data_IF_588019260885
#
_entry.id   IF_588019260885
#
_cell.length_a   1.000
_cell.length_b   1.000
_cell.length_c   1.000
_cell.angle_alpha   90.00
_cell.angle_beta   90.00
_cell.angle_gamma   90.00
#
_symmetry.space_group_name_H-M   'P 1'
#
loop_
_entity.id
_entity.type
_entity.pdbx_description
1 polymer ?
#
# COMPACT_ATOMS: atom_id res chain seq x y z
N UNK A 1 -39.65 -71.19 6.83
CA UNK A 1 -39.23 -69.60 7.11
C UNK A 1 -38.85 -69.58 8.51
N UNK A 2 -37.70 -69.25 9.37
CA UNK A 2 -38.22 -68.82 10.54
C UNK A 2 -38.16 -67.56 10.97
N UNK A 3 -39.09 -66.49 11.85
CA UNK A 3 -38.69 -65.22 11.74
C UNK A 3 -37.30 -64.71 12.14
N UNK A 4 -36.69 -65.56 12.94
CA UNK A 4 -35.17 -64.86 13.23
C UNK A 4 -34.55 -65.04 11.31
N UNK A 5 -34.49 -65.46 10.77
CA UNK A 5 -33.67 -65.55 9.55
C UNK A 5 -33.98 -64.44 8.90
N UNK A 6 -35.41 -63.64 9.11
CA UNK A 6 -35.70 -62.53 8.45
C UNK A 6 -35.18 -61.12 8.95
N UNK A 7 -35.14 -61.49 10.44
CA UNK A 7 -34.61 -60.43 11.08
C UNK A 7 -33.49 -59.99 11.01
N UNK A 8 -32.35 -61.20 10.91
CA UNK A 8 -31.11 -61.47 10.99
C UNK A 8 -30.17 -60.53 9.45
N UNK A 9 -30.98 -60.94 8.11
CA UNK A 9 -31.09 -60.56 7.14
C UNK A 9 -31.27 -59.06 6.95
N UNK A 10 -32.55 -58.62 8.01
CA UNK A 10 -32.59 -56.86 7.71
C UNK A 10 -31.85 -56.39 8.29
N UNK A 11 -31.18 -56.77 9.78
CA UNK A 11 -30.15 -55.95 10.61
C UNK A 11 -28.76 -55.97 9.30
N UNK A 12 -28.50 -56.88 8.83
CA UNK A 12 -27.19 -56.97 8.02
C UNK A 12 -27.41 -55.97 6.86
N UNK A 13 -28.48 -56.20 6.05
CA UNK A 13 -28.49 -55.10 5.19
C UNK A 13 -28.82 -54.00 5.26
N UNK A 14 -29.29 -53.37 6.97
CA UNK A 14 -29.70 -52.04 7.41
C UNK A 14 -27.99 -51.91 8.15
N UNK A 15 -27.13 -52.25 8.38
CA UNK A 15 -25.96 -51.91 8.47
C UNK A 15 -24.90 -51.55 7.60
N UNK A 16 -24.84 -52.85 6.19
CA UNK A 16 -24.84 -52.27 5.32
C UNK A 16 -25.12 -50.49 4.72
N UNK A 17 -26.15 -51.02 4.26
CA UNK A 17 -26.24 -49.50 3.87
C UNK A 17 -26.32 -48.34 4.92
N UNK A 18 -26.55 -48.32 6.29
CA UNK A 18 -26.50 -47.17 7.34
C UNK A 18 -24.94 -46.59 7.50
N UNK A 19 -23.90 -47.94 6.95
CA UNK A 19 -22.32 -47.66 6.81
C UNK A 19 -22.20 -46.86 5.82
N UNK A 20 -22.62 -47.00 4.30
CA UNK A 20 -22.51 -47.01 2.92
C UNK A 20 -22.65 -46.01 2.68
N UNK A 21 -24.64 -45.31 3.69
CA UNK A 21 -24.52 -44.27 3.47
C UNK A 21 -24.08 -43.12 4.46
N UNK A 22 -24.08 -43.38 5.30
CA UNK A 22 -22.66 -42.71 6.72
C UNK A 22 -21.27 -42.28 5.70
N UNK A 23 -20.67 -43.10 5.25
CA UNK A 23 -19.11 -43.13 4.45
C UNK A 23 -19.16 -41.80 3.05
N UNK A 24 -20.80 -42.19 2.64
CA UNK A 24 -20.67 -41.30 1.24
C UNK A 24 -20.96 -39.93 1.85
N UNK A 25 -21.94 -39.77 2.74
CA UNK A 25 -22.06 -38.94 3.96
C UNK A 25 -21.31 -38.11 3.78
N UNK A 26 -20.22 -38.29 4.72
CA UNK A 26 -19.15 -37.98 5.44
C UNK A 26 -18.07 -37.28 4.29
N UNK A 27 -17.62 -37.80 2.78
CA UNK A 27 -17.23 -37.95 1.91
C UNK A 27 -17.48 -36.70 1.00
N UNK A 28 -19.00 -36.41 0.43
CA UNK A 28 -19.52 -35.51 -0.04
C UNK A 28 -19.37 -33.93 1.23
N UNK A 29 -19.88 -34.40 2.65
CA UNK A 29 -19.57 -33.11 3.68
C UNK A 29 -18.12 -32.62 3.62
N UNK A 30 -17.17 -33.53 3.83
CA UNK A 30 -15.81 -33.17 3.96
C UNK A 30 -14.89 -32.34 2.67
N UNK A 31 -15.58 -32.71 1.50
CA UNK A 31 -15.28 -32.44 0.08
C UNK A 31 -16.10 -30.83 0.19
N UNK A 32 -16.81 -30.55 0.08
CA UNK A 32 -17.90 -29.33 0.52
C UNK A 32 -17.12 -28.33 1.78
N UNK A 33 -16.68 -28.80 2.48
CA UNK A 33 -15.54 -28.37 3.73
C UNK A 33 -14.87 -28.04 3.34
N UNK A 34 -13.64 -28.63 2.63
CA UNK A 34 -12.49 -28.75 2.05
C UNK A 34 -13.06 -27.18 0.88
N UNK A 35 -14.03 -27.26 -0.13
CA UNK A 35 -14.39 -26.18 -0.77
C UNK A 35 -14.58 -24.91 -0.17
N UNK A 36 -15.06 -25.30 0.61
CA UNK A 36 -15.95 -23.63 1.77
C UNK A 36 -14.36 -23.44 2.46
N UNK A 37 -13.61 -24.04 2.86
CA UNK A 37 -12.56 -23.79 3.84
C UNK A 37 -11.46 -22.93 2.89
N UNK A 38 -10.67 -23.69 1.39
CA UNK A 38 -10.40 -23.08 0.51
C UNK A 38 -10.90 -21.47 -0.07
N UNK A 39 -12.21 -21.03 -0.24
CA UNK A 39 -12.58 -20.33 -1.07
C UNK A 39 -12.96 -18.93 0.36
N UNK A 40 -13.23 -19.46 2.18
CA UNK A 40 -12.58 -18.43 2.94
C UNK A 40 -11.45 -17.90 2.82
N UNK A 41 -10.29 -19.14 2.63
CA UNK A 41 -9.05 -18.76 3.07
C UNK A 41 -8.55 -17.96 1.70
N UNK A 42 -8.61 -18.27 0.63
CA UNK A 42 -8.76 -17.29 -1.07
C UNK A 42 -9.52 -15.62 -0.07
N UNK A 43 -10.78 -15.69 0.26
CA UNK A 43 -11.35 -14.29 0.41
C UNK A 43 -10.45 -13.94 1.71
N UNK A 44 -9.98 -14.51 2.67
CA UNK A 44 -9.62 -13.86 3.62
C UNK A 44 -7.88 -13.37 3.39
N UNK A 45 -7.45 -14.12 2.32
CA UNK A 45 -5.80 -13.39 1.51
C UNK A 45 -6.11 -11.89 1.18
N UNK A 46 -7.23 -11.90 0.29
CA UNK A 46 -7.68 -11.05 -0.46
C UNK A 46 -7.81 -9.70 0.08
N UNK A 47 -8.81 -9.85 0.87
CA UNK A 47 -8.63 -8.79 2.35
C UNK A 47 -7.72 -8.20 2.95
N UNK A 48 -6.64 -9.24 3.67
CA UNK A 48 -5.36 -9.03 3.95
C UNK A 48 -4.94 -8.40 3.19
N UNK A 49 -4.69 -8.75 1.65
CA UNK A 49 -4.00 -7.74 1.00
C UNK A 49 -4.64 -6.40 0.46
N UNK A 50 -5.71 -6.49 0.49
CA UNK A 50 -6.66 -5.12 0.26
C UNK A 50 -6.32 -4.01 2.00
N UNK A 51 -6.47 -4.48 2.74
CA UNK A 51 -6.02 -3.83 4.14
C UNK A 51 -5.07 -3.50 3.75
N UNK A 52 -4.17 -4.42 3.71
CA UNK A 52 -2.50 -3.65 3.57
C UNK A 52 -2.67 -2.67 2.22
N UNK A 53 -2.93 -2.44 1.61
CA UNK A 53 -2.38 -1.74 0.27
C UNK A 53 -3.45 -0.26 1.15
N UNK A 54 -4.66 -0.31 1.26
CA UNK A 54 -5.09 0.53 2.00
C UNK A 54 -4.49 1.47 2.89
N UNK A 55 -3.98 0.56 4.02
CA UNK A 55 -2.87 1.45 5.15
C UNK A 55 -1.50 1.52 4.52
N UNK A 56 -0.62 1.43 3.34
CA UNK A 56 0.07 1.70 3.19
C UNK A 56 -0.03 2.82 2.04
N UNK A 57 -1.17 2.84 1.30
CA UNK A 57 -1.64 4.28 0.59
C UNK A 57 -2.40 5.65 1.81
N UNK A 58 -2.78 5.03 2.57
CA UNK A 58 -2.99 6.52 3.75
C UNK A 58 -1.48 6.56 4.27
N UNK A 59 -0.84 6.32 4.49
CA UNK A 59 0.23 6.53 5.15
C UNK A 59 1.25 7.31 4.27
N UNK A 60 1.12 6.94 2.70
CA UNK A 60 1.81 7.57 1.72
C UNK A 60 0.69 8.88 1.62
N UNK A 61 0.05 8.64 1.53
CA UNK A 61 -0.80 10.32 1.33
C UNK A 61 -0.11 11.43 2.28
N UNK A 62 -0.38 10.83 3.63
CA UNK A 62 0.20 11.75 4.65
C UNK A 62 2.18 11.77 4.35
N UNK A 63 2.70 10.75 4.30
CA UNK A 63 3.80 10.79 4.28
C UNK A 63 4.34 12.38 2.69
N UNK A 64 3.79 12.07 1.76
CA UNK A 64 3.76 12.81 0.73
C UNK A 64 3.18 14.37 1.16
N UNK A 65 2.58 14.87 1.77
CA UNK A 65 1.74 16.06 2.07
C UNK A 65 3.02 16.31 3.43
N UNK A 66 3.85 15.85 3.88
CA UNK A 66 4.52 16.28 5.03
C UNK A 66 5.80 16.36 3.89
N UNK A 67 6.07 15.55 3.33
CA UNK A 67 8.01 15.46 2.11
C UNK A 67 7.28 17.14 1.21
N UNK A 68 6.22 17.18 0.95
CA UNK A 68 5.90 18.75 0.11
C UNK A 68 6.13 20.03 0.87
N UNK A 69 5.59 19.59 2.06
CA UNK A 69 5.72 20.83 3.12
C UNK A 69 6.70 20.97 3.53
N UNK A 70 8.10 20.05 3.77
CA UNK A 70 9.81 20.25 3.80
C UNK A 70 10.23 20.40 2.78
N UNK A 71 9.98 20.59 1.62
CA UNK A 71 10.45 20.42 0.23
C UNK A 71 10.65 22.26 0.47
N UNK A 72 9.03 23.01 0.54
CA UNK A 72 8.96 24.47 0.50
C UNK A 72 9.60 24.89 1.95
N UNK A 73 9.59 24.42 2.84
CA UNK A 73 10.05 25.04 3.65
C UNK A 73 11.47 24.78 3.90
N UNK A 74 12.54 24.06 2.92
CA UNK A 74 13.85 24.15 2.06
C UNK A 74 13.91 25.35 1.20
N UNK A 75 13.48 25.44 0.43
CA UNK A 75 12.93 26.25 -0.75
C UNK A 75 12.93 27.47 -0.16
N UNK A 76 12.21 28.00 0.69
CA UNK A 76 11.87 29.33 1.14
C UNK A 76 13.39 29.44 2.10
N UNK A 77 13.88 28.80 3.11
CA UNK A 77 15.64 29.03 3.63
C UNK A 77 15.83 29.32 2.91
N UNK A 78 16.25 28.85 1.48
CA UNK A 78 17.07 28.58 0.89
C UNK A 78 17.08 30.47 0.04
N UNK A 79 15.85 30.68 -0.43
CA UNK A 79 15.04 31.80 -1.06
C UNK A 79 16.30 33.35 -0.12
N UNK A 80 15.93 32.90 1.62
CA UNK A 80 16.00 33.49 2.02
C UNK A 80 17.57 34.02 2.34
N UNK A 81 18.29 32.88 2.00
CA UNK A 81 19.66 32.82 2.13
C UNK A 81 20.49 33.57 1.10
N UNK A 82 19.37 33.05 0.13
CA UNK A 82 19.98 33.89 -1.33
C UNK A 82 20.11 35.58 -1.41
N UNK A 83 18.63 35.84 -0.63
CA UNK A 83 18.70 37.68 -0.58
C UNK A 83 19.93 37.93 0.33
N UNK A 84 20.21 37.14 1.72
CA UNK A 84 20.96 37.80 2.58
C UNK A 84 22.24 37.67 2.41
N UNK A 85 22.72 37.12 1.04
CA UNK A 85 24.00 36.32 0.76
C UNK A 85 24.94 37.41 0.15
N UNK A 86 24.75 38.23 -0.09
CA UNK A 86 25.20 39.24 -1.29
C UNK A 86 27.01 39.59 -0.92
N UNK A 87 27.49 39.09 0.03
CA UNK A 87 28.78 39.03 0.32
C UNK A 87 29.72 37.82 0.91
N UNK A 88 28.91 37.03 1.23
CA UNK A 88 29.61 35.62 1.65
C UNK A 88 29.07 34.34 0.70
N UNK A 89 29.87 33.98 -0.13
CA UNK A 89 29.06 32.50 -1.30
C UNK A 89 29.04 31.86 -0.13
N UNK A 90 29.45 31.24 1.27
CA UNK A 90 29.02 29.87 1.99
C UNK A 90 27.86 29.21 1.71
N UNK A 91 28.27 27.92 1.24
CA UNK A 91 26.87 26.98 0.94
C UNK A 91 26.08 27.34 2.45
N UNK A 92 25.10 27.55 2.31
CA UNK A 92 24.59 28.13 3.76
C UNK A 92 23.50 26.28 3.85
N UNK A 93 24.38 25.30 4.78
CA UNK A 93 23.48 24.25 5.03
C UNK A 93 22.09 24.51 5.81
N UNK A 94 20.91 23.86 5.23
CA UNK A 94 19.54 23.47 5.88
C UNK A 94 20.33 23.22 7.38
N UNK A 95 19.79 23.94 8.07
CA UNK A 95 19.34 23.39 9.50
C UNK A 95 19.16 22.08 9.89
N UNK A 96 19.86 21.86 10.74
CA UNK A 96 20.33 20.35 11.43
C UNK A 96 18.82 19.58 11.77
N UNK A 97 17.66 20.04 11.90
CA UNK A 97 16.41 19.93 12.11
C UNK A 97 15.68 19.65 11.07
N UNK A 98 15.57 20.41 10.10
CA UNK A 98 15.05 20.21 8.72
C UNK A 98 15.81 19.14 7.69
N UNK A 99 17.00 19.29 7.65
CA UNK A 99 18.01 18.18 6.81
C UNK A 99 17.27 16.98 7.78
N UNK A 100 17.15 16.35 8.78
CA UNK A 100 16.86 15.13 9.36
C UNK A 100 15.54 15.02 9.10
N UNK A 101 14.35 15.78 9.39
CA UNK A 101 13.04 15.68 8.84
C UNK A 101 13.46 15.57 7.28
N UNK A 102 13.74 16.26 6.37
CA UNK A 102 13.64 16.10 4.81
C UNK A 102 14.40 14.35 4.68
N UNK A 103 15.36 14.00 5.54
CA UNK A 103 15.80 12.85 4.85
C UNK A 103 14.89 11.49 5.85
N UNK A 104 14.22 11.64 6.63
CA UNK A 104 13.48 10.88 7.19
C UNK A 104 12.40 10.72 6.45
N UNK A 105 11.78 11.65 6.17
CA UNK A 105 10.40 11.87 4.81
C UNK A 105 10.75 11.40 3.90
N UNK A 106 12.03 11.56 2.93
CA UNK A 106 12.74 10.67 1.97
C UNK A 106 12.64 8.94 2.03
N UNK A 107 13.48 8.84 3.22
CA UNK A 107 13.54 7.34 3.60
C UNK A 107 12.05 6.64 3.59
N UNK A 108 10.71 7.38 3.93
CA UNK A 108 9.26 6.65 4.17
C UNK A 108 8.97 7.08 2.96
N UNK A 109 9.35 7.69 2.13
CA UNK A 109 8.51 7.43 0.75
C UNK A 109 8.86 6.59 -0.03
N UNK A 110 10.44 6.73 0.14
CA UNK A 110 10.91 5.68 -0.63
C UNK A 110 10.60 3.90 -0.13
N UNK A 111 10.28 3.76 1.05
CA UNK A 111 9.50 2.37 1.33
C UNK A 111 8.35 2.03 1.37
N UNK A 112 7.47 3.43 1.35
CA UNK A 112 5.87 3.16 1.25
C UNK A 112 5.63 3.54 -0.52
N UNK A 113 6.53 3.87 -1.28
CA UNK A 113 6.55 3.61 -3.03
C UNK A 113 6.90 2.52 -3.28
N UNK A 114 7.85 1.57 -3.06
CA UNK A 114 8.13 0.28 -3.49
C UNK A 114 6.95 -0.85 -2.95
N UNK A 115 5.92 -0.28 -1.87
CA UNK A 115 5.03 -0.80 -1.76
C UNK A 115 3.61 -0.64 -2.08
N UNK A 116 3.42 -0.42 -3.21
CA UNK A 116 2.56 0.26 -4.26
C UNK A 116 2.18 -0.64 -4.88
N UNK A 117 0.98 -1.07 -5.04
CA UNK A 117 0.24 -2.58 -6.43
C UNK A 117 0.50 -1.54 -7.46
N UNK A 118 0.07 -0.99 -7.50
CA UNK A 118 -0.47 -0.05 -8.79
C UNK A 118 0.62 0.64 -9.44
N UNK A 119 1.22 0.23 -10.53
CA UNK A 119 2.04 0.52 -11.16
C UNK A 119 2.10 2.24 -11.65
N UNK A 120 0.77 2.57 -12.46
CA UNK A 120 0.77 4.09 -13.15
C UNK A 120 1.13 5.01 -11.55
N UNK A 121 0.47 4.40 -10.37
CA UNK A 121 0.57 5.25 -9.18
C UNK A 121 1.86 5.28 -8.86
N UNK A 122 2.50 4.50 -8.53
CA UNK A 122 3.85 3.77 -8.17
C UNK A 122 4.83 4.83 -9.01
N UNK A 123 4.62 4.80 -10.07
CA UNK A 123 5.46 5.62 -11.18
C UNK A 123 5.58 6.85 -10.89
N UNK A 124 4.09 7.59 -11.26
CA UNK A 124 3.81 8.97 -10.27
C UNK A 124 4.33 9.44 -9.00
N UNK A 125 4.46 8.63 -8.54
CA UNK A 125 5.13 8.54 -7.07
C UNK A 125 7.02 8.88 -7.38
N UNK A 126 7.49 8.20 -8.19
CA UNK A 126 8.52 7.99 -8.07
C UNK A 126 8.77 9.43 -9.05
N UNK A 127 8.53 9.81 -9.92
CA UNK A 127 8.40 11.14 -10.84
C UNK A 127 8.01 12.41 -9.72
N UNK A 128 7.16 12.47 -9.00
CA UNK A 128 7.36 13.52 -8.08
C UNK A 128 8.21 13.62 -6.71
N UNK A 129 8.72 12.30 -6.35
CA UNK A 129 10.23 12.44 -4.97
C UNK A 129 11.15 12.64 -6.13
N UNK A 130 11.45 12.62 -7.66
CA UNK A 130 12.59 13.11 -8.19
C UNK A 130 12.48 14.42 -8.39
N UNK A 131 11.43 15.26 -8.57
CA UNK A 131 10.91 16.60 -8.55
C UNK A 131 11.14 17.27 -7.38
N UNK A 132 11.21 16.53 -6.11
CA UNK A 132 11.24 17.30 -5.03
C UNK A 132 12.44 16.92 -4.78
N UNK A 133 13.24 16.50 -5.09
CA UNK A 133 14.86 16.30 -5.24
C UNK A 133 15.46 17.26 -6.39
N UNK A 134 15.11 17.87 -7.44
CA UNK A 134 15.45 18.99 -7.95
C UNK A 134 14.77 20.39 -7.29
N UNK A 135 14.43 19.99 -6.43
CA UNK A 135 14.09 21.65 -5.74
C UNK A 135 15.35 22.19 -4.88
N UNK A 136 15.73 20.77 -4.06
CA UNK A 136 16.60 21.08 -3.29
C UNK A 136 18.01 21.01 -3.75
N UNK A 137 18.37 20.54 -4.94
CA UNK A 137 19.54 20.52 -6.14
C UNK A 137 19.83 21.63 -6.58
N UNK A 138 18.76 22.48 -6.64
CA UNK A 138 18.67 23.81 -7.72
C UNK A 138 19.91 24.84 -7.17
N UNK A 139 20.62 25.07 -7.89
CA UNK A 139 21.97 25.87 -7.68
C UNK A 139 21.33 27.70 -7.68
N UNK A 140 20.03 27.85 -8.20
CA UNK A 140 19.51 29.49 -8.14
C UNK A 140 18.07 29.43 -7.88
N UNK A 141 17.62 30.70 -7.54
CA UNK A 141 16.60 31.05 -6.82
C UNK A 141 15.65 31.05 -7.83
N UNK A 142 15.86 31.19 -9.16
CA UNK A 142 14.62 31.15 -10.50
C UNK A 142 14.83 29.30 -10.85
N UNK A 143 15.87 28.30 -10.77
CA UNK A 143 15.68 27.04 -11.01
C UNK A 143 14.78 26.38 -10.36
N UNK A 144 15.11 26.79 -8.62
CA UNK A 144 14.46 26.35 -7.73
C UNK A 144 13.11 26.81 -7.36
N UNK A 145 12.88 28.14 -8.19
CA UNK A 145 11.18 28.71 -8.03
C UNK A 145 10.20 27.46 -9.43
N UNK A 146 11.31 27.22 -10.47
CA UNK A 146 10.86 26.34 -11.31
C UNK A 146 10.37 24.92 -10.96
N UNK A 147 11.37 24.72 -10.41
CA UNK A 147 11.33 23.11 -9.81
C UNK A 147 9.99 22.97 -8.58
N UNK A 148 9.98 24.22 -7.76
CA UNK A 148 8.69 23.92 -6.69
C UNK A 148 7.46 24.19 -7.60
N UNK A 149 7.40 24.48 -8.71
CA UNK A 149 6.07 24.45 -9.48
C UNK A 149 5.53 23.52 -10.40
N UNK A 150 6.96 22.95 -10.93
CA UNK A 150 6.99 21.56 -11.16
C UNK A 150 6.29 20.47 -10.49
N UNK A 151 7.09 20.24 -9.19
CA UNK A 151 6.72 19.85 -7.78
C UNK A 151 5.36 19.58 -7.20
N UNK A 152 4.62 21.07 -7.46
CA UNK A 152 3.32 21.19 -6.81
C UNK A 152 2.82 20.49 -8.21
N UNK A 153 2.66 20.67 -8.80
CA UNK A 153 1.77 20.11 -10.37
C UNK A 153 2.08 18.39 -10.22
N UNK A 154 3.08 17.58 -10.29
CA UNK A 154 2.99 16.53 -10.36
C UNK A 154 2.49 16.25 -8.60
N UNK A 155 2.55 16.77 -7.51
CA UNK A 155 2.17 16.51 -6.10
C UNK A 155 0.16 16.61 -6.62
N UNK A 156 -0.38 17.21 -7.17
CA UNK A 156 -1.95 17.04 -7.52
C UNK A 156 -2.24 15.98 -8.23
N UNK A 157 -1.33 16.03 -9.40
CA UNK A 157 -1.90 15.09 -9.92
C UNK A 157 -1.23 13.71 -9.80
N UNK A 158 -0.51 13.11 -8.50
CA UNK A 158 -0.32 12.03 -7.61
C UNK A 158 -1.36 12.08 -6.79
N UNK A 159 -1.28 12.99 -5.98
CA UNK A 159 -2.56 12.91 -5.25
C UNK A 159 -4.15 12.99 -5.67
N UNK A 160 -4.32 13.28 -6.94
CA UNK A 160 -5.71 12.64 -7.62
C UNK A 160 -6.00 11.26 -7.96
N UNK A 161 -4.74 10.91 -8.72
CA UNK A 161 -4.50 9.15 -8.66
C UNK A 161 -4.34 8.01 -7.33
N UNK A 162 -3.55 8.85 -6.18
CA UNK A 162 -3.61 8.27 -4.71
C UNK A 162 -5.08 8.08 -4.39
N UNK A 163 -5.82 9.14 -4.50
CA UNK A 163 -7.32 8.77 -3.94
C UNK A 163 -7.98 8.35 -4.90
N UNK A 164 -7.83 8.16 -6.33
CA UNK A 164 -8.51 7.22 -6.88
C UNK A 164 -8.51 5.64 -6.37
N UNK A 165 -7.04 5.17 -6.07
CA UNK A 165 -6.32 3.90 -6.29
C UNK A 165 -7.01 3.66 -4.93
N UNK A 166 -7.18 4.33 -3.55
CA UNK A 166 -6.84 4.35 -2.49
C UNK A 166 -8.74 3.92 -2.33
N UNK A 167 -9.50 4.26 -2.89
CA UNK A 167 -11.01 3.85 -3.28
C UNK A 167 -11.50 2.86 -4.20
N UNK A 168 -10.68 2.56 -4.93
CA UNK A 168 -10.62 1.15 -5.22
C UNK A 168 -10.41 -0.18 -4.44
N UNK A 169 -9.45 0.43 -3.20
CA UNK A 169 -8.96 -0.67 -2.08
C UNK A 169 -9.63 -0.31 -0.91
N UNK A 170 -11.29 0.28 -0.65
CA UNK A 170 -12.51 0.14 0.45
C UNK A 170 -12.85 -1.14 -0.33
#
# INVERSE_FOLDING_TARGET
MEPLTWAFIGTVIGAVVGAGTSILTTVITSSNARKLQQSASILERFEKAREFQRNNLLNLQETLSVGMRLIVRAHLFDTEQFQKSEMDRRISLLPEELNQELLNSSRQLSILSERVSDDPLRKSIKSLRQSMTDVLMSRTEQESFAAIKVANTLFEETMGLLGKVLRENY
#
